data_IF_925488226552
#
_entry.id   IF_925488226552
#
_cell.length_a   1.000
_cell.length_b   1.000
_cell.length_c   1.000
_cell.angle_alpha   90.00
_cell.angle_beta   90.00
_cell.angle_gamma   90.00
#
_symmetry.space_group_name_H-M   'P 1'
#
loop_
_entity.id
_entity.type
_entity.pdbx_description
1 polymer ?
#
# COMPACT_ATOMS: atom_id res chain seq x y z
N UNK A 1 -5.76 43.28 36.29
CA UNK A 1 -5.27 41.71 35.96
C UNK A 1 -5.26 41.51 35.02
N UNK A 2 -4.08 40.92 34.23
CA UNK A 2 -3.79 41.11 32.66
C UNK A 2 -3.62 39.46 32.22
N UNK A 3 -4.83 39.58 31.08
CA UNK A 3 -4.50 37.86 30.89
C UNK A 3 -3.60 37.39 29.91
N UNK A 4 -3.32 36.94 29.84
CA UNK A 4 -1.81 36.29 29.53
C UNK A 4 -2.52 35.67 27.76
N UNK A 5 -1.93 36.15 26.88
CA UNK A 5 -2.27 35.06 25.97
C UNK A 5 -1.29 33.96 25.27
N UNK A 6 -1.99 32.99 25.09
CA UNK A 6 -1.07 31.74 24.85
C UNK A 6 -1.16 31.61 23.25
N UNK A 7 -0.02 31.65 22.24
CA UNK A 7 -0.18 31.73 21.06
C UNK A 7 0.78 29.85 20.83
N UNK A 8 -0.86 29.21 20.04
CA UNK A 8 -0.59 28.20 19.95
C UNK A 8 0.02 28.00 18.11
N UNK A 9 1.37 27.74 17.86
CA UNK A 9 1.41 27.37 16.71
C UNK A 9 1.26 26.27 16.44
N UNK A 10 0.26 25.99 15.25
CA UNK A 10 -0.27 24.90 14.62
C UNK A 10 -1.45 25.36 13.60
N UNK A 11 -1.79 26.23 12.80
CA UNK A 11 -2.95 26.19 12.12
C UNK A 11 -2.29 25.09 10.52
N UNK A 12 -2.73 23.99 10.61
CA UNK A 12 -2.62 23.23 9.97
C UNK A 12 -3.34 23.87 8.58
N UNK A 13 -3.66 24.41 7.77
CA UNK A 13 -3.74 25.32 6.63
C UNK A 13 -4.77 24.44 6.25
N UNK A 14 -6.25 25.14 6.54
CA UNK A 14 -7.41 24.81 5.80
C UNK A 14 -6.84 25.07 4.29
N UNK A 15 -6.90 24.01 3.72
CA UNK A 15 -6.79 24.34 1.73
C UNK A 15 -8.43 24.64 1.86
N UNK A 16 -8.59 25.59 1.10
CA UNK A 16 -9.68 26.22 0.27
C UNK A 16 -9.80 24.92 -1.01
N UNK A 17 -10.30 23.89 -0.59
CA UNK A 17 -10.98 23.20 -2.27
C UNK A 17 -11.79 24.11 -2.75
N UNK A 18 -10.88 24.78 -3.75
CA UNK A 18 -12.01 25.37 -4.70
C UNK A 18 -11.85 24.56 -5.98
N UNK A 19 -13.43 23.93 -6.01
CA UNK A 19 -14.08 22.33 -6.88
C UNK A 19 -13.52 22.92 -8.14
N UNK A 20 -12.81 23.74 -8.65
CA UNK A 20 -12.92 23.98 -10.03
C UNK A 20 -11.54 23.88 -11.15
N UNK A 21 -10.35 23.18 -10.69
CA UNK A 21 -9.54 22.35 -11.43
C UNK A 21 -9.41 21.00 -11.41
N UNK A 22 -9.46 20.63 -12.74
CA UNK A 22 -9.22 19.26 -13.12
C UNK A 22 -7.82 19.03 -12.05
N UNK A 23 -7.66 17.70 -11.60
CA UNK A 23 -6.61 17.56 -10.96
C UNK A 23 -5.38 17.54 -11.85
N UNK A 24 -4.38 18.12 -12.02
CA UNK A 24 -3.27 17.90 -12.79
C UNK A 24 -2.78 16.80 -13.55
N UNK A 25 -2.91 16.84 -14.55
CA UNK A 25 -2.51 15.56 -14.93
C UNK A 25 -0.88 14.85 -15.00
N UNK A 26 -0.84 14.68 -14.28
CA UNK A 26 0.27 13.54 -13.38
C UNK A 26 0.95 13.10 -14.44
N UNK A 27 1.59 13.44 -15.36
CA UNK A 27 2.38 12.81 -16.45
C UNK A 27 3.10 11.30 -16.29
N UNK A 28 2.40 10.32 -16.32
CA UNK A 28 3.05 9.22 -15.91
C UNK A 28 4.43 8.79 -16.60
N UNK A 29 5.42 8.89 -15.69
CA UNK A 29 6.20 9.00 -15.59
C UNK A 29 7.15 7.64 -15.06
N UNK A 30 7.09 6.88 -16.43
CA UNK A 30 7.47 4.95 -15.84
C UNK A 30 9.16 4.95 -15.12
N UNK A 31 9.76 6.03 -15.12
CA UNK A 31 11.52 6.27 -14.24
C UNK A 31 10.90 6.53 -12.88
N UNK A 32 10.17 7.16 -12.57
CA UNK A 32 10.11 6.66 -11.27
C UNK A 32 9.18 5.94 -10.59
N UNK A 33 8.21 4.96 -10.89
CA UNK A 33 7.74 3.71 -10.57
C UNK A 33 8.70 2.25 -10.70
N UNK A 34 9.91 2.57 -9.98
CA UNK A 34 10.48 1.75 -9.86
C UNK A 34 9.74 0.85 -9.08
N UNK A 35 9.96 -0.14 -9.64
CA UNK A 35 9.19 -1.89 -9.02
C UNK A 35 10.45 -2.55 -8.28
N UNK A 36 11.13 -1.66 -7.43
CA UNK A 36 12.14 -1.84 -6.58
C UNK A 36 11.41 -2.23 -4.48
N UNK A 37 11.96 -3.25 -4.51
CA UNK A 37 11.83 -3.84 -3.04
C UNK A 37 12.06 -3.18 -2.24
N UNK A 38 10.82 -2.06 -1.64
CA UNK A 38 10.93 -1.43 -0.82
C UNK A 38 10.33 -2.07 0.67
N UNK A 39 10.85 -1.94 1.65
CA UNK A 39 10.38 -2.19 3.32
C UNK A 39 8.56 -1.77 3.37
N UNK A 40 8.28 -2.57 3.88
CA UNK A 40 6.81 -2.37 4.32
C UNK A 40 6.51 -2.36 5.88
N UNK A 41 6.49 -0.76 5.92
CA UNK A 41 6.13 -0.61 7.23
C UNK A 41 4.91 -0.32 7.92
N UNK A 42 3.86 -1.17 7.07
CA UNK A 42 2.70 -1.52 7.97
C UNK A 42 2.93 -3.05 9.18
N UNK A 43 2.03 -2.77 10.09
CA UNK A 43 2.05 -3.71 11.25
C UNK A 43 1.79 -5.06 10.28
N UNK A 44 2.67 -5.80 10.96
CA UNK A 44 2.70 -7.12 10.26
C UNK A 44 2.52 -8.26 11.54
N UNK A 45 2.02 -8.97 11.42
CA UNK A 45 2.29 -10.33 12.38
C UNK A 45 3.11 -10.86 12.23
N UNK A 46 4.73 -11.13 11.53
CA UNK A 46 5.70 -11.89 11.14
C UNK A 46 6.79 -10.43 11.62
N UNK A 47 8.09 -10.67 11.66
CA UNK A 47 9.27 -9.69 11.40
C UNK A 47 8.64 -9.52 10.12
N UNK A 48 9.75 -8.23 10.11
CA UNK A 48 10.07 -7.81 8.90
C UNK A 48 11.68 -7.81 8.54
N UNK A 49 11.64 -8.42 7.00
CA UNK A 49 12.76 -8.73 6.42
C UNK A 49 13.41 -7.48 5.84
N UNK A 50 15.15 -7.62 6.21
CA UNK A 50 16.24 -6.37 5.83
C UNK A 50 15.95 -6.86 4.14
N UNK A 51 16.37 -5.76 3.37
CA UNK A 51 16.55 -6.19 2.28
C UNK A 51 17.84 -7.05 1.86
N UNK A 52 18.94 -7.33 2.38
CA UNK A 52 19.99 -8.27 2.09
C UNK A 52 18.90 -9.30 2.50
N UNK A 53 18.52 -9.57 3.65
CA UNK A 53 17.39 -10.87 3.66
C UNK A 53 16.54 -11.21 3.08
N UNK A 54 16.00 -10.57 1.85
CA UNK A 54 15.26 -10.57 0.84
C UNK A 54 15.78 -11.10 -0.36
N UNK A 55 16.95 -10.38 -1.00
CA UNK A 55 17.82 -10.82 -1.80
C UNK A 55 18.53 -11.85 -1.51
N UNK A 56 19.16 -12.37 -0.39
CA UNK A 56 19.54 -13.82 -0.31
C UNK A 56 18.78 -14.95 -0.35
N UNK A 57 17.62 -15.06 0.42
CA UNK A 57 16.61 -15.94 0.59
C UNK A 57 16.48 -16.34 -0.69
N UNK A 58 15.63 -15.01 -1.74
CA UNK A 58 15.04 -15.45 -2.77
C UNK A 58 15.53 -15.93 -3.85
N UNK A 59 17.03 -16.02 -4.23
CA UNK A 59 17.60 -16.23 -5.17
C UNK A 59 17.93 -17.10 -5.01
N UNK A 60 18.04 -18.61 -4.04
CA UNK A 60 18.29 -19.61 -3.93
C UNK A 60 16.86 -20.04 -3.92
N UNK A 61 16.76 -21.33 -5.19
CA UNK A 61 15.66 -22.23 -5.34
C UNK A 61 15.30 -23.47 -4.76
N UNK A 62 16.49 -23.48 -3.78
CA UNK A 62 16.24 -24.95 -3.09
C UNK A 62 15.59 -24.21 -1.43
N UNK A 63 16.01 -22.86 -1.17
CA UNK A 63 14.99 -22.47 -0.11
C UNK A 63 13.97 -22.01 -0.54
N UNK A 64 13.54 -21.66 -1.58
CA UNK A 64 12.13 -21.29 -1.66
C UNK A 64 11.09 -22.81 -1.86
N UNK A 65 12.20 -24.26 -2.37
CA UNK A 65 11.33 -25.27 -2.44
C UNK A 65 10.79 -25.55 -1.11
N UNK A 66 11.96 -25.56 -0.37
CA UNK A 66 11.76 -25.88 0.88
C UNK A 66 10.94 -25.10 2.07
N UNK A 67 10.63 -23.78 1.62
CA UNK A 67 9.36 -22.61 2.58
C UNK A 67 8.42 -23.17 2.12
N UNK A 68 7.64 -23.73 3.21
CA UNK A 68 6.24 -23.90 3.37
C UNK A 68 5.33 -22.50 3.74
N UNK A 69 4.52 -22.41 2.44
CA UNK A 69 4.16 -21.23 2.57
C UNK A 69 2.86 -20.97 3.45
N UNK A 70 2.90 -19.89 4.54
CA UNK A 70 2.02 -20.01 5.26
C UNK A 70 0.54 -19.53 5.26
N UNK A 71 -0.54 -19.84 6.18
CA UNK A 71 -1.76 -19.60 6.22
C UNK A 71 -2.16 -18.25 6.39
N UNK A 72 -3.04 -17.79 5.22
CA UNK A 72 -3.42 -16.21 5.44
C UNK A 72 -3.95 -16.20 6.38
N UNK A 73 -4.03 -14.73 7.29
CA UNK A 73 -4.52 -14.29 8.49
C UNK A 73 -5.69 -13.43 7.84
N UNK A 74 -6.59 -13.49 7.52
CA UNK A 74 -8.11 -13.11 7.76
C UNK A 74 -8.90 -12.46 8.42
N UNK A 75 -9.32 -11.23 8.04
CA UNK A 75 -9.94 -10.13 9.19
C UNK A 75 -10.69 -9.38 8.09
N UNK A 76 -12.01 -8.54 8.58
CA UNK A 76 -13.08 -8.37 7.57
C UNK A 76 -12.73 -6.73 8.22
N UNK A 77 -11.81 -5.94 7.25
CA UNK A 77 -12.09 -3.98 7.78
C UNK A 77 -13.18 -3.41 7.92
N UNK A 78 -14.09 -2.98 8.86
CA UNK A 78 -15.32 -2.23 8.86
C UNK A 78 -14.80 -0.95 8.74
N UNK A 79 -15.27 0.26 7.99
CA UNK A 79 -15.47 1.86 8.14
C UNK A 79 -16.57 1.88 8.47
N UNK A 80 -17.02 2.98 8.80
CA UNK A 80 -18.22 3.60 8.50
C UNK A 80 -17.74 4.64 7.44
N UNK A 81 -19.02 4.88 6.50
CA UNK A 81 -18.70 5.91 5.79
C UNK A 81 -20.33 6.74 5.88
N UNK A 82 -20.40 8.29 5.95
CA UNK A 82 -20.76 8.92 6.24
C UNK A 82 -21.35 9.71 4.88
N UNK A 83 -23.03 9.57 3.93
CA UNK A 83 -23.21 10.04 3.06
C UNK A 83 -23.97 11.17 3.21
N UNK A 84 -24.23 12.14 2.51
CA UNK A 84 -25.61 13.11 2.27
C UNK A 84 -26.78 12.43 1.89
N UNK A 85 -27.84 11.91 1.96
CA UNK A 85 -28.80 12.20 0.59
C UNK A 85 -29.49 13.19 0.08
N UNK A 86 -29.92 12.85 -1.18
CA UNK A 86 -30.68 13.81 -2.01
C UNK A 86 -31.94 15.07 -0.76
N UNK A 87 -31.72 14.39 -0.11
CA UNK A 87 -32.53 15.47 0.75
C UNK A 87 -32.10 15.97 2.02
N UNK A 88 -30.78 15.65 2.39
CA UNK A 88 -29.73 16.51 3.77
C UNK A 88 -29.74 15.93 4.56
N UNK A 89 -30.21 14.42 4.93
CA UNK A 89 -29.99 13.89 5.82
C UNK A 89 -28.44 12.99 5.96
N UNK A 90 -28.40 12.67 6.68
CA UNK A 90 -27.21 11.58 7.04
C UNK A 90 -27.53 10.28 6.87
N UNK A 91 -26.62 9.71 5.88
CA UNK A 91 -26.77 8.09 5.66
C UNK A 91 -25.25 7.52 6.61
N UNK A 92 -25.25 6.55 7.17
CA UNK A 92 -23.78 5.74 7.34
C UNK A 92 -23.82 4.22 6.48
N UNK A 93 -23.11 3.97 5.95
CA UNK A 93 -22.72 3.22 5.62
C UNK A 93 -21.70 2.24 6.27
N UNK A 94 -21.94 0.74 6.12
CA UNK A 94 -20.70 -0.02 6.50
C UNK A 94 -20.07 -0.12 5.52
N UNK A 95 -18.53 -0.02 4.94
CA UNK A 95 -17.81 -0.51 4.07
C UNK A 95 -16.95 -1.26 4.47
N UNK A 96 -17.14 -2.92 4.20
CA UNK A 96 -16.83 -3.68 4.39
C UNK A 96 -15.21 -3.82 3.63
N UNK A 97 -14.19 -4.52 3.84
CA UNK A 97 -13.18 -5.22 2.90
C UNK A 97 -12.80 -6.36 3.86
N UNK A 98 -13.13 -7.70 3.04
CA UNK A 98 -12.17 -8.65 3.40
C UNK A 98 -11.08 -8.44 2.93
N UNK A 99 -9.49 -8.75 4.06
CA UNK A 99 -8.01 -8.57 4.02
C UNK A 99 -7.75 -9.74 4.05
N UNK A 100 -6.74 -10.17 3.35
CA UNK A 100 -5.65 -11.61 3.72
C UNK A 100 -4.18 -11.24 3.96
N UNK A 101 -3.66 -11.28 4.97
CA UNK A 101 -2.43 -11.28 4.99
C UNK A 101 -1.32 -12.46 4.82
N UNK A 102 -0.31 -12.43 4.07
CA UNK A 102 0.84 -13.33 4.50
C UNK A 102 1.86 -13.00 4.59
N UNK A 103 2.86 -13.66 5.12
CA UNK A 103 4.01 -13.43 5.91
C UNK A 103 4.78 -12.32 5.05
N UNK A 104 5.96 -12.13 5.74
CA UNK A 104 6.66 -11.22 4.53
C UNK A 104 7.62 -12.00 3.75
N UNK A 105 8.04 -13.25 4.50
CA UNK A 105 8.73 -14.22 3.38
C UNK A 105 8.23 -14.46 2.67
N UNK A 106 6.92 -15.05 2.49
CA UNK A 106 5.64 -15.14 1.60
C UNK A 106 5.51 -14.33 0.00
N UNK A 107 5.40 -12.75 0.95
CA UNK A 107 4.96 -11.73 -0.22
C UNK A 107 6.35 -11.31 -0.91
N UNK A 108 7.86 -11.69 -0.11
CA UNK A 108 9.10 -11.63 -0.83
C UNK A 108 9.59 -12.30 -1.65
N UNK A 109 9.14 -13.95 -1.64
CA UNK A 109 9.13 -14.98 -2.85
C UNK A 109 8.37 -14.37 -3.68
N UNK A 110 7.00 -14.16 -3.95
CA UNK A 110 5.89 -13.88 -5.23
C UNK A 110 6.67 -12.48 -5.95
N UNK A 111 6.97 -11.33 -5.19
CA UNK A 111 7.55 -10.05 -5.70
C UNK A 111 8.90 -10.73 -6.60
N UNK A 112 9.77 -11.61 -5.94
CA UNK A 112 10.95 -11.87 -6.64
C UNK A 112 10.65 -12.46 -8.41
N UNK A 113 9.35 -13.86 -7.85
CA UNK A 113 8.79 -14.16 -9.31
C UNK A 113 8.30 -13.36 -10.21
N UNK A 114 7.42 -12.23 -9.49
CA UNK A 114 7.07 -11.20 -10.47
C UNK A 114 7.78 -10.80 -10.79
N UNK A 115 8.79 -10.28 -10.59
CA UNK A 115 10.00 -9.72 -11.06
C UNK A 115 10.88 -9.97 -12.40
N UNK A 116 10.55 -11.17 -12.31
CA UNK A 116 11.51 -12.07 -13.48
C UNK A 116 10.54 -12.54 -14.13
N UNK A 117 9.11 -12.66 -14.20
CA UNK A 117 8.06 -13.36 -15.37
C UNK A 117 7.56 -11.80 -15.66
N UNK A 118 7.22 -11.02 -15.48
CA UNK A 118 7.18 -9.50 -15.62
C UNK A 118 8.04 -9.29 -16.78
N UNK A 119 9.91 -9.71 -16.37
CA UNK A 119 10.50 -8.69 -17.88
C UNK A 119 10.21 -10.52 -18.87
N UNK A 120 10.25 -11.20 -18.66
CA UNK A 120 10.16 -12.53 -19.58
C UNK A 120 8.54 -11.79 -20.42
N UNK A 121 7.60 -11.37 -19.91
CA UNK A 121 6.05 -11.44 -20.46
C UNK A 121 6.21 -10.48 -21.07
N UNK A 122 6.91 -8.88 -20.95
CA UNK A 122 6.90 -8.10 -22.00
C UNK A 122 7.92 -8.47 -22.82
N UNK A 123 9.06 -8.83 -22.85
CA UNK A 123 9.34 -9.22 -24.17
C UNK A 123 8.70 -10.11 -25.21
N UNK A 124 7.89 -11.33 -24.73
CA UNK A 124 7.11 -12.13 -25.60
C UNK A 124 6.05 -11.32 -26.19
N UNK A 125 5.56 -10.60 -25.39
CA UNK A 125 4.44 -9.04 -26.19
C UNK A 125 5.28 -7.99 -27.15
N UNK A 126 6.89 -8.03 -27.47
CA UNK A 126 7.63 -7.19 -27.93
C UNK A 126 7.71 -8.09 -29.70
N UNK A 127 7.77 -9.55 -29.35
CA UNK A 127 7.78 -10.29 -30.18
C UNK A 127 7.01 -11.18 -30.92
N UNK A 128 5.76 -10.74 -30.42
CA UNK A 128 4.17 -10.89 -30.94
C UNK A 128 3.58 -9.59 -31.45
#
# INVERSE_FOLDING_TARGET
MIGSQVSHPGDMGRTVSDALGCAPEDEFDPSLDDFKAKERSYTHFDLQLSLEDRDGFCVSRDEVARHSFWPLLGFVAEERRVKKDGSGKLIFEAKEREIKFGSHKDAAILEWYSRHLSAAYERYLENN
#
